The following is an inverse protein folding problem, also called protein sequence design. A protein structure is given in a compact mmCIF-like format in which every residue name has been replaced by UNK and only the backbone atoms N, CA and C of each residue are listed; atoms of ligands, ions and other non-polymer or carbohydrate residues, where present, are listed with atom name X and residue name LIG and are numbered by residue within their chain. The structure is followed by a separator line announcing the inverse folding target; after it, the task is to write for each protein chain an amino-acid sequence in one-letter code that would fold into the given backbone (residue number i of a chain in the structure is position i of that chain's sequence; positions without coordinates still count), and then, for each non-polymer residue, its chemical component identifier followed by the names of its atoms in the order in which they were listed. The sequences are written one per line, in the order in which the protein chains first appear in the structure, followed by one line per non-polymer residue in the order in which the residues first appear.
data_IF_247489865554
#
_entry.id   IF_247489865554
#
_cell.length_a   1.000
_cell.length_b   1.000
_cell.length_c   1.000
_cell.angle_alpha   90.00
_cell.angle_beta   90.00
_cell.angle_gamma   90.00
#
_symmetry.space_group_name_H-M   'P 1'
#
loop_
_entity.id
_entity.type
_entity.pdbx_description
1 polymer ?
#
# COMPACT_ATOMS: atom_id res chain seq x y z
N UNK A 1 -11.42 -34.27 -5.74
CA UNK A 1 -10.51 -33.22 -6.42
C UNK A 1 -9.99 -32.50 -4.97
N UNK A 2 -8.92 -32.06 -4.86
CA UNK A 2 -7.87 -31.62 -3.77
C UNK A 2 -7.26 -30.29 -4.22
N UNK A 3 -7.55 -29.21 -3.76
CA UNK A 3 -7.48 -27.60 -4.37
C UNK A 3 -6.28 -26.72 -3.11
N UNK A 4 -5.89 -25.91 -3.33
CA UNK A 4 -5.03 -25.05 -2.40
C UNK A 4 -5.76 -23.85 -2.05
N UNK A 5 -5.68 -23.24 -0.79
CA UNK A 5 -5.73 -22.32 -0.59
C UNK A 5 -4.74 -21.18 -0.90
N UNK A 6 -4.83 -20.40 -1.69
CA UNK A 6 -4.20 -19.17 -1.62
C UNK A 6 -3.61 -18.17 -0.79
N UNK A 7 -4.12 -18.04 0.35
CA UNK A 7 -3.73 -17.57 1.51
C UNK A 7 -2.65 -17.91 2.37
N UNK A 8 -3.54 -19.41 2.66
CA UNK A 8 -2.70 -20.13 3.90
C UNK A 8 -1.32 -21.41 3.37
N UNK A 9 -1.98 -21.34 1.69
CA UNK A 9 -1.14 -22.58 1.12
C UNK A 9 -1.22 -24.43 1.24
N UNK A 10 -2.31 -24.60 2.01
CA UNK A 10 -2.53 -25.82 2.48
C UNK A 10 -3.67 -26.06 1.45
N UNK A 11 -3.61 -27.82 1.45
CA UNK A 11 -4.43 -28.66 0.61
C UNK A 11 -5.63 -28.79 1.43
N UNK A 12 -7.01 -28.68 0.65
CA UNK A 12 -8.08 -28.68 1.33
C UNK A 12 -9.26 -29.40 0.24
N UNK A 13 -10.01 -30.58 0.11
CA UNK A 13 -11.05 -31.03 -0.16
C UNK A 13 -11.95 -30.32 -0.50
N UNK A 14 -12.49 -29.91 -1.77
CA UNK A 14 -13.41 -29.03 -2.01
C UNK A 14 -14.19 -28.86 -1.39
N UNK A 15 -15.17 -29.53 -0.35
CA UNK A 15 -16.02 -29.00 0.35
C UNK A 15 -15.92 -28.16 1.83
N UNK A 16 -14.68 -28.12 1.66
CA UNK A 16 -14.10 -26.81 2.91
C UNK A 16 -13.90 -25.80 2.46
N UNK A 17 -13.14 -25.70 1.09
CA UNK A 17 -13.39 -24.30 0.52
C UNK A 17 -15.08 -23.16 0.28
N UNK A 18 -14.78 -22.01 0.16
CA UNK A 18 -15.55 -21.60 0.11
C UNK A 18 -15.31 -20.24 -1.06
N UNK A 19 -16.17 -19.71 -1.95
CA UNK A 19 -15.82 -18.80 -3.11
C UNK A 19 -15.99 -17.51 -2.00
N UNK A 20 -14.83 -17.03 -2.74
CA UNK A 20 -14.92 -15.18 -2.21
C UNK A 20 -15.41 -14.50 -3.18
N UNK A 21 -16.60 -13.88 -2.82
CA UNK A 21 -17.96 -13.33 -3.71
C UNK A 21 -16.93 -11.80 -4.46
N UNK A 22 -16.30 -11.12 -3.76
CA UNK A 22 -15.39 -10.18 -4.43
C UNK A 22 -14.21 -10.63 -5.28
N UNK A 23 -13.50 -11.47 -5.29
CA UNK A 23 -12.61 -12.17 -5.73
C UNK A 23 -12.19 -13.69 -6.72
N UNK A 24 -13.54 -13.98 -6.91
CA UNK A 24 -14.19 -15.69 -7.20
C UNK A 24 -13.22 -16.99 -6.55
N UNK A 25 -12.34 -16.51 -5.97
CA UNK A 25 -11.54 -17.65 -5.96
C UNK A 25 -11.77 -18.34 -4.68
N UNK A 26 -11.41 -19.88 -4.53
CA UNK A 26 -12.14 -20.59 -3.43
C UNK A 26 -10.58 -20.36 -2.31
N UNK A 27 -11.18 -19.95 -1.35
CA UNK A 27 -10.50 -20.19 0.51
C UNK A 27 -10.89 -21.53 1.13
N UNK A 28 -10.00 -21.86 2.22
CA UNK A 28 -10.67 -22.62 3.20
C UNK A 28 -11.60 -21.61 4.75
N UNK A 29 -12.23 -22.07 5.09
CA UNK A 29 -12.86 -21.37 6.41
C UNK A 29 -12.51 -20.35 7.03
N UNK A 30 -11.07 -20.74 7.85
CA UNK A 30 -10.03 -19.63 8.29
C UNK A 30 -9.63 -18.55 7.36
N UNK A 31 -10.20 -19.11 6.23
CA UNK A 31 -9.38 -17.66 5.23
C UNK A 31 -10.49 -16.67 4.85
N UNK A 32 -11.65 -16.67 5.40
CA UNK A 32 -12.94 -16.12 4.65
C UNK A 32 -13.60 -15.90 6.07
N UNK A 33 -14.38 -14.33 6.22
CA UNK A 33 -14.88 -13.90 7.04
C UNK A 33 -16.21 -13.57 5.86
N UNK A 34 -17.42 -13.77 7.16
CA UNK A 34 -18.60 -13.60 6.57
C UNK A 34 -19.35 -12.14 7.18
N UNK A 35 -19.69 -11.27 6.02
CA UNK A 35 -20.59 -9.90 6.11
C UNK A 35 -21.16 -10.15 6.60
N UNK A 36 -22.29 -8.92 7.21
CA UNK A 36 -23.38 -8.85 8.02
C UNK A 36 -24.71 -9.01 6.84
N UNK A 37 -24.31 -9.27 5.55
CA UNK A 37 -25.33 -9.60 4.24
C UNK A 37 -25.28 -10.98 3.80
N UNK A 38 -24.77 -11.94 4.83
CA UNK A 38 -24.09 -13.22 4.44
C UNK A 38 -22.73 -13.66 3.37
N UNK A 39 -22.07 -12.33 2.77
CA UNK A 39 -21.29 -12.73 1.78
C UNK A 39 -20.26 -13.47 2.92
N UNK A 40 -19.38 -14.09 1.42
CA UNK A 40 -18.40 -14.79 2.16
C UNK A 40 -16.95 -14.10 1.74
N UNK A 41 -16.67 -13.43 1.84
CA UNK A 41 -15.31 -12.55 1.36
C UNK A 41 -13.78 -13.58 1.83
N UNK A 42 -12.77 -13.32 1.18
CA UNK A 42 -11.64 -14.04 1.61
C UNK A 42 -10.82 -12.81 2.56
N UNK A 43 -10.08 -13.03 3.48
CA UNK A 43 -8.92 -12.24 4.45
C UNK A 43 -8.78 -10.70 3.60
N UNK A 44 -7.72 -11.33 2.41
CA UNK A 44 -7.13 -10.11 1.68
C UNK A 44 -8.34 -9.53 0.97
N UNK A 45 -9.23 -9.88 0.86
CA UNK A 45 -10.85 -8.58 0.20
C UNK A 45 -10.97 -8.34 1.16
N UNK A 46 -12.03 -8.54 2.49
CA UNK A 46 -11.86 -8.31 3.67
C UNK A 46 -10.89 -7.10 4.06
N UNK A 47 -9.23 -7.33 4.12
CA UNK A 47 -8.24 -6.18 4.08
C UNK A 47 -8.66 -4.77 3.50
N UNK A 48 -8.77 -5.29 1.98
CA UNK A 48 -9.41 -4.08 1.11
C UNK A 48 -10.44 -2.95 0.96
N UNK A 49 -11.44 -3.57 2.01
CA UNK A 49 -12.74 -2.86 2.11
C UNK A 49 -12.41 -2.00 3.34
N UNK A 50 -11.85 -2.32 4.25
CA UNK A 50 -11.60 -1.71 6.15
C UNK A 50 -10.18 -1.19 5.32
N UNK A 51 -9.77 -1.19 4.59
CA UNK A 51 -8.10 -0.37 4.24
C UNK A 51 -7.91 -0.27 2.69
N UNK A 52 -8.89 0.70 2.25
CA UNK A 52 -8.64 0.32 0.67
C UNK A 52 -7.17 1.16 0.43
N UNK A 53 -6.25 0.01 -0.29
CA UNK A 53 -4.94 0.75 -0.64
C UNK A 53 -5.25 2.39 -1.33
N UNK A 54 -4.93 3.52 -0.97
CA UNK A 54 -5.05 4.80 -2.01
C UNK A 54 -3.99 4.41 -2.84
N UNK A 55 -4.79 3.86 -4.42
CA UNK A 55 -3.77 4.10 -5.51
C UNK A 55 -3.91 5.28 -5.91
N UNK A 56 -2.29 5.83 -6.19
CA UNK A 56 -2.37 7.14 -7.07
C UNK A 56 -1.51 7.70 -5.67
N UNK A 57 -1.35 9.37 -6.25
CA UNK A 57 -1.39 10.62 -5.25
C UNK A 57 -2.46 10.65 -4.15
N UNK A 58 -1.96 11.72 -3.03
CA UNK A 58 -3.07 12.14 -2.20
C UNK A 58 -4.30 12.70 -2.55
N UNK A 59 -4.21 12.97 -3.74
CA UNK A 59 -5.46 13.69 -4.57
C UNK A 59 -6.16 12.75 -5.50
N UNK A 60 -5.68 11.37 -6.03
CA UNK A 60 -6.30 10.69 -6.82
C UNK A 60 -8.28 10.43 -6.35
N UNK A 61 -8.18 10.90 -4.76
CA UNK A 61 -9.62 10.59 -4.40
C UNK A 61 -10.79 11.72 -5.28
N UNK A 62 -9.81 12.65 -5.34
CA UNK A 62 -10.40 13.59 -6.00
C UNK A 62 -10.69 13.55 -7.28
N UNK A 63 -9.47 13.39 -8.02
CA UNK A 63 -9.98 12.50 -9.20
C UNK A 63 -10.69 11.53 -9.86
N UNK A 64 -10.92 10.77 -9.61
CA UNK A 64 -11.89 9.71 -9.56
C UNK A 64 -13.30 10.39 -9.16
N UNK A 65 -13.93 11.27 -8.22
CA UNK A 65 -14.75 12.03 -8.08
C UNK A 65 -15.43 12.99 -9.29
N UNK A 66 -14.43 13.83 -9.48
CA UNK A 66 -14.28 14.42 -11.22
C UNK A 66 -15.11 13.68 -12.54
N UNK A 67 -14.10 12.55 -12.40
CA UNK A 67 -14.30 11.52 -13.21
C UNK A 67 -15.80 11.01 -13.74
N UNK A 68 -16.40 10.44 -12.28
CA UNK A 68 -17.42 10.05 -12.33
C UNK A 68 -18.88 11.18 -12.49
N UNK A 69 -18.44 12.69 -12.24
CA UNK A 69 -18.95 13.64 -12.55
C UNK A 69 -19.05 13.84 -14.17
N UNK A 70 -18.07 13.90 -14.96
CA UNK A 70 -17.97 13.94 -16.18
C UNK A 70 -19.34 13.72 -17.12
N UNK A 71 -19.40 12.97 -17.35
CA UNK A 71 -20.76 12.39 -17.87
C UNK A 71 -22.11 13.02 -17.78
N UNK A 72 -22.45 14.25 -16.55
CA UNK A 72 -23.56 14.49 -16.02
C UNK A 72 -23.01 15.68 -15.98
N UNK A 73 -21.89 16.49 -15.72
CA UNK A 73 -21.67 18.26 -15.47
C UNK A 73 -20.46 17.98 -15.92
N UNK A 74 -20.96 19.56 -16.65
CA UNK A 74 -19.70 20.20 -17.04
C UNK A 74 -19.05 21.11 -16.44
N UNK A 75 -19.63 21.64 -15.42
CA UNK A 75 -19.05 22.49 -13.98
C UNK A 75 -19.17 21.64 -12.64
N UNK A 76 -18.67 21.95 -11.70
CA UNK A 76 -18.77 21.54 -10.77
C UNK A 76 -18.12 22.69 -9.67
N UNK A 77 -18.99 22.95 -8.57
CA UNK A 77 -18.36 23.72 -7.40
C UNK A 77 -18.26 22.80 -6.13
N UNK A 78 -16.90 23.09 -5.47
CA UNK A 78 -17.12 22.25 -4.49
C UNK A 78 -16.48 23.19 -2.97
N UNK A 79 -17.44 22.76 -2.04
CA UNK A 79 -16.61 23.25 -1.00
C UNK A 79 -15.39 22.14 0.00
N UNK A 80 -14.11 23.64 0.29
CA UNK A 80 -12.99 22.72 0.45
C UNK A 80 -13.38 21.85 1.59
N UNK A 81 -14.44 21.72 2.64
CA UNK A 81 -14.79 20.79 3.51
C UNK A 81 -14.88 19.18 2.73
N UNK A 82 -16.25 19.63 1.61
CA UNK A 82 -16.59 18.56 0.63
C UNK A 82 -14.80 17.64 -0.03
N UNK A 83 -14.00 19.00 -0.42
CA UNK A 83 -12.82 18.18 -0.99
C UNK A 83 -11.65 17.14 0.23
N UNK A 84 -11.32 17.83 1.01
CA UNK A 84 -11.38 17.46 2.54
C UNK A 84 -12.19 15.70 2.47
N UNK A 85 -13.13 16.03 2.79
CA UNK A 85 -14.00 14.55 3.02
C UNK A 85 -13.80 13.67 1.62
N UNK A 86 -13.75 13.83 0.39
CA UNK A 86 -13.50 13.58 -0.95
C UNK A 86 -11.73 12.79 -1.16
N UNK A 87 -11.15 13.58 -0.04
CA UNK A 87 -9.50 13.21 -0.17
C UNK A 87 -9.18 12.31 1.28
N UNK A 88 -10.04 12.41 2.13
CA UNK A 88 -9.84 12.09 3.12
C UNK A 88 -8.78 12.47 4.22
N UNK A 89 -8.65 13.49 3.65
CA UNK A 89 -7.20 14.12 4.64
C UNK A 89 -7.54 15.59 4.34
N UNK A 90 -6.83 16.03 5.26
CA UNK A 90 -6.99 17.58 5.52
C UNK A 90 -6.36 18.41 4.42
N UNK A 91 -6.67 19.83 3.53
CA UNK A 91 -5.92 20.61 2.94
C UNK A 91 -5.14 21.23 3.16
N UNK A 92 -4.13 21.73 2.81
CA UNK A 92 -2.97 22.01 3.12
C UNK A 92 -3.31 23.72 3.82
N UNK A 93 -2.88 24.22 4.96
CA UNK A 93 -2.74 25.94 5.11
C UNK A 93 -2.67 26.67 3.62
N UNK A 94 -2.05 26.47 3.12
CA UNK A 94 -1.36 27.08 1.65
C UNK A 94 -2.63 27.06 0.33
N UNK A 95 -3.44 26.46 0.39
CA UNK A 95 -4.62 25.36 -0.71
C UNK A 95 -5.73 26.95 0.23
N UNK A 96 -5.44 26.88 1.51
CA UNK A 96 -6.91 28.68 1.88
C UNK A 96 -6.07 29.63 1.75
N UNK A 97 -4.83 29.51 2.20
CA UNK A 97 -4.33 31.14 1.75
C UNK A 97 -4.25 31.61 0.43
N UNK A 98 -3.69 30.91 -0.58
CA UNK A 98 -3.27 31.29 -1.77
C UNK A 98 -3.63 30.85 -2.94
N UNK A 99 -4.24 31.75 -3.86
CA UNK A 99 -5.63 31.33 -4.71
C UNK A 99 -4.15 30.28 -6.18
N UNK A 100 -3.31 30.66 -5.69
CA UNK A 100 -1.90 29.93 -6.78
C UNK A 100 -1.72 28.39 -6.25
N UNK A 101 -2.39 28.48 -5.47
CA UNK A 101 -2.06 26.53 -5.08
C UNK A 101 -2.71 26.07 -5.73
N UNK A 102 -4.19 26.46 -5.90
CA UNK A 102 -5.24 26.22 -7.06
C UNK A 102 -4.61 26.14 -8.75
N UNK A 103 -3.84 26.87 -8.79
CA UNK A 103 -2.97 27.00 -10.61
C UNK A 103 -3.36 26.08 -11.33
N UNK A 104 -3.30 25.90 -12.51
CA UNK A 104 -3.69 25.00 -13.49
C UNK A 104 -2.19 24.26 -13.87
N UNK A 105 -1.11 24.13 -13.20
CA UNK A 105 0.16 23.66 -13.42
C UNK A 105 0.54 22.35 -13.05
N UNK A 106 1.03 21.63 -14.10
CA UNK A 106 0.91 20.64 -14.02
C UNK A 106 2.35 19.72 -13.06
N UNK A 107 3.08 20.79 -12.46
CA UNK A 107 4.21 20.60 -11.73
C UNK A 107 3.68 20.41 -10.22
N UNK A 108 2.66 20.31 -10.11
CA UNK A 108 1.97 20.16 -8.40
C UNK A 108 1.14 18.68 -9.05
N UNK A 109 1.61 18.26 -7.75
CA UNK A 109 0.69 16.50 -7.39
C UNK A 109 -0.82 17.05 -7.56
N UNK A 110 -1.32 18.11 -6.59
CA UNK A 110 -2.98 18.76 -6.53
C UNK A 110 -3.74 18.98 -8.06
N UNK A 111 -2.58 19.08 -8.44
CA UNK A 111 -3.22 19.70 -10.23
C UNK A 111 -3.19 18.79 -11.08
N UNK A 112 -2.14 18.34 -11.13
CA UNK A 112 -2.02 16.90 -11.61
C UNK A 112 -3.91 16.56 -11.60
N UNK A 113 -4.04 16.03 -10.48
CA UNK A 113 -5.50 14.89 -10.12
C UNK A 113 -6.39 15.52 -11.07
N UNK A 114 -6.48 16.87 -11.13
CA UNK A 114 -7.71 17.22 -12.04
C UNK A 114 -7.41 17.47 -13.32
N UNK A 115 -6.43 17.78 -13.73
CA UNK A 115 -5.38 18.30 -15.00
C UNK A 115 -5.67 16.63 -16.31
N UNK A 116 -5.22 15.57 -15.17
CA UNK A 116 -4.96 14.61 -15.76
C UNK A 116 -6.33 13.83 -16.22
N UNK A 117 -7.67 14.29 -15.63
CA UNK A 117 -9.18 13.77 -16.08
C UNK A 117 -9.76 14.66 -16.72
N UNK A 118 -9.17 15.96 -17.45
CA UNK A 118 -9.91 16.99 -18.33
C UNK A 118 -10.24 17.63 -17.54
N UNK A 119 -10.23 18.18 -16.47
CA UNK A 119 -10.87 19.05 -15.38
C UNK A 119 -9.71 20.18 -15.17
N UNK A 120 -10.35 21.19 -15.01
CA UNK A 120 -9.45 22.58 -15.13
C UNK A 120 -10.05 23.38 -13.40
N UNK A 121 -9.26 24.21 -12.63
CA UNK A 121 -10.26 25.13 -11.93
C UNK A 121 -10.42 26.48 -12.59
N UNK A 122 -11.44 27.00 -12.70
CA UNK A 122 -12.68 28.34 -13.28
C UNK A 122 -12.10 29.33 -12.15
N UNK A 123 -12.80 28.55 -10.99
CA UNK A 123 -12.68 30.00 -10.07
C UNK A 123 -12.61 29.33 -9.11
N UNK A 124 -12.10 30.47 -8.23
CA UNK A 124 -11.19 30.17 -6.74
C UNK A 124 -12.09 31.28 -5.56
N UNK A 125 -12.85 30.75 -4.69
CA UNK A 125 -13.50 31.75 -3.69
C UNK A 125 -12.91 31.59 -2.59
N UNK A 126 -11.84 31.63 -2.08
CA UNK A 126 -11.16 32.49 -0.59
C UNK A 126 -11.93 32.11 0.53
N UNK A 127 -12.88 33.35 0.26
CA UNK A 127 -13.66 33.85 1.54
C UNK A 127 -14.76 33.11 1.62
N UNK A 128 -15.41 32.39 1.01
CA UNK A 128 -16.69 31.16 1.07
C UNK A 128 -16.11 29.63 0.92
N UNK A 129 -14.73 29.38 1.04
CA UNK A 129 -14.03 28.62 1.16
C UNK A 129 -14.45 27.19 -0.26
N UNK A 130 -14.99 27.97 -1.24
CA UNK A 130 -14.96 27.36 -2.98
C UNK A 130 -14.27 27.38 -3.81
N UNK A 131 -14.34 25.97 -4.35
CA UNK A 131 -13.71 25.87 -5.84
C UNK A 131 -14.69 25.77 -7.05
N UNK A 132 -14.79 26.32 -8.13
CA UNK A 132 -15.20 25.74 -9.28
C UNK A 132 -14.44 25.16 -10.06
N UNK A 133 -14.91 23.75 -10.36
CA UNK A 133 -13.71 23.09 -11.73
C UNK A 133 -14.90 23.32 -12.60
N UNK A 134 -14.43 23.21 -13.87
CA UNK A 134 -15.21 23.27 -15.25
C UNK A 134 -14.05 21.95 -16.19
N UNK A 135 -14.81 21.46 -17.21
CA UNK A 135 -14.09 20.65 -18.18
C UNK A 135 -13.40 21.70 -18.84
N UNK A 136 -12.17 21.33 -19.51
CA UNK A 136 -11.76 21.55 -20.57
C UNK A 136 -11.87 20.92 -21.69
N UNK A 137 -13.02 21.81 -22.52
CA UNK A 137 -13.23 21.33 -24.08
C UNK A 137 -11.94 20.55 -24.81
N UNK A 138 -11.79 19.61 -25.24
CA UNK A 138 -10.81 19.04 -25.96
C UNK A 138 -9.90 18.27 -25.65
N UNK A 139 -9.74 17.68 -24.84
CA UNK A 139 -9.34 16.95 -23.70
C UNK A 139 -9.83 15.58 -23.75
N UNK A 140 -10.17 15.02 -24.92
CA UNK A 140 -10.57 13.69 -24.75
C UNK A 140 -9.38 12.66 -24.01
N UNK A 141 -9.83 12.02 -23.08
CA UNK A 141 -9.35 11.56 -22.25
C UNK A 141 -8.55 10.58 -22.94
N UNK A 142 -7.34 10.41 -23.12
CA UNK A 142 -5.98 9.97 -23.62
C UNK A 142 -6.17 8.90 -22.49
N UNK A 143 -6.95 7.60 -22.12
CA UNK A 143 -6.69 6.52 -21.63
C UNK A 143 -5.81 6.24 -22.32
N UNK A 144 -4.32 6.28 -21.44
CA UNK A 144 -2.84 5.71 -22.18
C UNK A 144 -2.92 4.46 -21.01
N UNK A 145 -4.46 3.72 -21.10
CA UNK A 145 -4.34 2.31 -21.55
C UNK A 145 -4.63 2.20 -22.73
N UNK A 146 -2.94 1.42 -23.22
CA UNK A 146 -2.49 0.65 -24.40
C UNK A 146 -3.77 -0.97 -24.21
N UNK A 147 -5.09 -0.71 -24.28
CA UNK A 147 -6.00 -1.59 -24.58
C UNK A 147 -5.91 -1.92 -25.97
N UNK A 148 -4.74 -2.56 -26.43
CA UNK A 148 -4.69 -3.60 -27.98
C UNK A 148 -6.34 -4.07 -28.01
N UNK A 149 -6.99 -3.48 -28.85
CA UNK A 149 -8.17 -3.50 -29.66
C UNK A 149 -8.19 -4.92 -29.87
N UNK A 150 -8.29 -5.98 -29.23
CA UNK A 150 -8.27 -7.15 -29.45
C UNK A 150 -9.32 -7.70 -30.63
N UNK A 151 -9.39 -7.34 -31.80
CA UNK A 151 -9.81 -7.69 -33.00
C UNK A 151 -10.79 -8.75 -32.50
N UNK A 152 -11.84 -9.72 -33.05
CA UNK A 152 -12.47 -11.31 -32.79
C UNK A 152 -11.45 -11.88 -33.59
N UNK A 153 -10.88 -11.44 -34.67
CA UNK A 153 -9.66 -12.44 -35.90
C UNK A 153 -8.47 -12.57 -34.82
N UNK A 154 -8.06 -12.28 -33.90
CA UNK A 154 -6.94 -12.23 -33.04
C UNK A 154 -7.02 -13.46 -32.31
N UNK A 155 -8.07 -13.83 -31.71
CA UNK A 155 -8.45 -15.21 -30.87
C UNK A 155 -7.63 -16.45 -30.90
N UNK A 156 -7.56 -16.89 -32.37
CA UNK A 156 -7.31 -18.05 -32.52
C UNK A 156 -5.60 -18.56 -32.53
N UNK A 157 -4.78 -17.69 -32.02
CA UNK A 157 -3.55 -18.23 -31.53
C UNK A 157 -4.00 -18.53 -30.05
N UNK A 158 -3.57 -19.82 -29.58
CA UNK A 158 -3.25 -20.54 -28.24
C UNK A 158 -2.54 -19.73 -27.61
N UNK A 159 -2.63 -19.55 -26.49
CA UNK A 159 -2.07 -18.92 -25.42
C UNK A 159 -0.77 -19.28 -24.98
N UNK A 160 0.62 -19.55 -25.71
CA UNK A 160 1.52 -19.95 -25.17
C UNK A 160 1.82 -19.41 -23.67
N UNK A 161 2.48 -20.29 -22.95
CA UNK A 161 3.16 -19.91 -21.59
C UNK A 161 3.60 -19.15 -21.55
N UNK A 162 3.78 -18.26 -20.92
CA UNK A 162 4.74 -16.78 -20.84
C UNK A 162 5.77 -18.00 -20.36
N UNK A 163 6.81 -17.83 -20.79
CA UNK A 163 8.70 -18.71 -21.07
C UNK A 163 8.97 -18.48 -19.35
N UNK A 164 8.82 -18.99 -18.90
CA UNK A 164 9.52 -18.48 -17.05
C UNK A 164 10.93 -17.34 -17.39
N UNK A 165 10.20 -16.12 -16.70
CA UNK A 165 11.97 -15.55 -17.28
C UNK A 165 12.75 -16.15 -16.16
N UNK A 166 14.08 -16.57 -16.98
CA UNK A 166 14.94 -17.16 -16.33
C UNK A 166 15.55 -16.24 -15.61
N UNK A 167 15.46 -16.22 -14.21
CA UNK A 167 16.03 -15.53 -13.13
C UNK A 167 17.58 -15.86 -13.33
N UNK A 168 18.64 -14.84 -14.19
CA UNK A 168 20.17 -14.80 -13.90
C UNK A 168 20.69 -14.71 -12.83
N UNK A 169 21.22 -15.70 -12.61
CA UNK A 169 22.26 -15.70 -11.70
C UNK A 169 23.01 -14.81 -11.06
N UNK A 170 23.21 -14.28 -9.83
CA UNK A 170 23.93 -13.19 -9.37
C UNK A 170 25.61 -13.68 -9.79
N UNK A 171 26.11 -12.50 -10.33
CA UNK A 171 27.38 -12.21 -10.94
C UNK A 171 28.23 -13.10 -9.76
N UNK A 172 29.15 -13.93 -10.12
CA UNK A 172 30.43 -13.95 -9.20
C UNK A 172 30.44 -12.98 -8.01
N UNK A 173 31.00 -11.77 -9.03
CA UNK A 173 31.35 -10.20 -7.94
C UNK A 173 30.18 -9.93 -7.41
N UNK A 174 28.83 -10.08 -7.76
CA UNK A 174 27.88 -9.55 -6.66
C UNK A 174 27.84 -10.43 -5.79
N UNK A 175 28.27 -11.81 -5.77
CA UNK A 175 27.58 -12.46 -4.10
C UNK A 175 29.18 -12.41 -3.74
N UNK A 176 30.71 -12.46 -4.18
CA UNK A 176 31.55 -11.84 -3.13
C UNK A 176 31.42 -10.34 -2.76
N UNK A 177 30.80 -10.00 -3.27
CA UNK A 177 30.17 -8.36 -2.23
C UNK A 177 29.18 -8.69 -1.15
N UNK A 178 28.74 -9.61 -1.32
CA UNK A 178 27.75 -10.00 -0.36
C UNK A 178 28.27 -10.64 1.09
N UNK A 179 29.36 -11.72 0.38
CA UNK A 179 29.86 -12.51 1.67
C UNK A 179 30.83 -11.70 2.13
N UNK A 180 31.54 -10.55 1.46
CA UNK A 180 32.75 -9.74 2.26
C UNK A 180 31.50 -8.95 3.37
N UNK A 181 30.48 -8.51 2.79
CA UNK A 181 29.49 -7.45 3.53
C UNK A 181 29.08 -8.58 5.13
N UNK A 182 29.42 -9.55 4.99
CA UNK A 182 28.45 -10.57 5.98
C UNK A 182 29.33 -10.95 7.00
N UNK A 183 30.89 -11.13 6.21
CA UNK A 183 31.88 -11.06 7.08
C UNK A 183 32.28 -9.90 7.94
N UNK A 184 31.92 -8.87 7.20
CA UNK A 184 32.19 -7.50 8.16
C UNK A 184 31.13 -7.13 9.15
N UNK A 185 30.49 -7.52 8.81
CA UNK A 185 29.11 -7.42 10.22
C UNK A 185 29.40 -8.80 10.85
N UNK A 186 29.84 -9.75 10.64
CA UNK A 186 30.13 -10.92 11.91
C UNK A 186 31.39 -10.22 12.20
N UNK A 187 32.02 -9.91 11.85
CA UNK A 187 33.38 -9.17 12.65
C UNK A 187 33.42 -8.25 13.65
N UNK A 188 32.26 -7.48 13.27
CA UNK A 188 31.55 -6.14 14.23
C UNK A 188 30.26 -6.47 15.23
N UNK A 189 30.24 -7.59 15.06
CA UNK A 189 29.21 -8.70 16.10
C UNK A 189 30.50 -9.15 17.63
N UNK A 190 31.19 -9.79 16.63
CA UNK A 190 32.70 -10.64 17.54
C UNK A 190 33.10 -9.28 18.14
N UNK A 191 32.75 -8.01 17.83
CA UNK A 191 33.90 -6.79 18.51
C UNK A 191 33.26 -5.94 19.16
N UNK A 192 31.42 -6.38 19.53
CA UNK A 192 30.80 -5.64 20.16
C UNK A 192 31.27 -5.62 21.68
N UNK A 193 31.44 -4.64 21.96
CA UNK A 193 32.53 -4.68 23.24
C UNK A 193 31.57 -5.08 24.52
N UNK A 194 32.02 -6.57 24.49
CA UNK A 194 31.39 -7.36 26.04
C UNK A 194 31.75 -6.08 27.36
N UNK A 195 30.52 -5.36 27.76
CA UNK A 195 30.76 -4.30 28.41
C UNK A 195 31.26 -5.55 29.91
N UNK A 196 32.97 -5.33 30.06
CA UNK A 196 33.17 -6.48 31.61
C UNK A 196 32.80 -5.43 32.87
N UNK A 197 31.91 -6.01 33.19
CA UNK A 197 31.46 -5.36 34.17
C UNK A 197 29.88 -5.59 34.78
N UNK A 198 29.64 -6.22 36.07
CA UNK A 198 28.41 -6.19 36.81
C UNK A 198 28.00 -4.67 37.08
N UNK A 199 26.74 -4.16 35.90
CA UNK A 199 26.85 -2.48 36.90
C UNK A 199 26.40 -2.14 38.15
N UNK A 200 26.50 -2.77 39.17
CA UNK A 200 26.80 -3.13 40.54
C UNK A 200 27.39 -3.77 41.34
N UNK A 201 28.93 -3.21 42.19
CA UNK A 201 29.25 -4.01 43.13
C UNK A 201 28.24 -4.86 44.15
N UNK A 202 28.12 -6.15 44.33
CA UNK A 202 27.42 -6.97 45.42
C UNK A 202 27.39 -5.72 46.82
N UNK A 203 26.41 -5.52 47.72
CA UNK A 203 26.30 -5.26 48.92
C UNK A 203 26.82 -6.03 49.80
N UNK A 204 27.40 -5.27 50.71
CA UNK A 204 28.05 -5.82 52.31
C UNK A 204 27.47 -7.05 52.89
N UNK A 205 25.82 -7.02 52.57
CA UNK A 205 25.02 -7.80 53.57
C UNK A 205 24.77 -9.02 52.78
N UNK A 206 25.27 -9.27 51.30
CA UNK A 206 24.78 -10.32 50.31
C UNK A 206 26.21 -11.15 49.98
N UNK A 207 27.70 -10.41 50.29
CA UNK A 207 28.52 -11.02 50.52
C UNK A 207 28.54 -11.18 52.26
N UNK A 208 27.98 -11.28 53.16
CA UNK A 208 28.08 -11.94 54.16
C UNK A 208 27.05 -13.37 54.57
N UNK A 209 26.15 -13.37 53.32
CA UNK A 209 25.20 -14.07 53.56
C UNK A 209 25.57 -15.73 53.07
N UNK A 210 27.16 -15.54 52.29
CA UNK A 210 27.64 -16.71 51.94
C UNK A 210 28.95 -17.05 52.38
N UNK A 211 28.80 -17.46 53.33
CA UNK A 211 30.00 -18.82 54.32
C UNK A 211 29.42 -19.64 54.82
N UNK A 212 29.12 -20.75 54.01
CA UNK A 212 28.75 -22.04 54.00
C UNK A 212 29.15 -23.04 54.68
N UNK A 213 30.62 -23.28 54.58
CA UNK A 213 31.70 -24.83 54.91
C UNK A 213 33.06 -23.93 55.91
N UNK A 214 33.18 -23.28 56.82
CA UNK A 214 34.43 -23.58 57.44
C UNK A 214 33.58 -23.55 58.70
N UNK A 215 33.73 -24.58 59.58
CA UNK A 215 34.21 -24.27 61.03
C UNK A 215 35.55 -25.25 61.20
N UNK A 216 36.56 -24.38 62.18
CA UNK A 216 37.81 -24.94 62.03
C UNK A 216 38.47 -26.52 63.18
N UNK A 217 39.45 -26.87 62.49
CA UNK A 217 39.27 -28.22 62.96
C UNK A 217 40.34 -28.38 64.55
N UNK A 218 39.49 -29.42 65.27
CA UNK A 218 40.27 -30.41 65.69
C UNK A 218 39.30 -31.70 66.27
#
# INVERSE_FOLDING_TARGET
MREVCPLCGKVFPYRFLRRCCRCGRLYCRDCITFTEDGNSLCLNCARRIVSPRRLGTKYSPLSRYLTRRAPFTNRVTLTFAKIEGIIGDNLPFSASRYRHWWANTRDRTQAQAWLDVGWAVRAVDLSNRAVTFERVAGSRIKTGTKHREVTPASVKTPIRPAKPKTTRSPSKTRIARVQARLKNVKRGESSMRRHRGKFKPNSAHEKRLYRLEVKPEK
#
